data_IF_890691274359
#
_entry.id   IF_890691274359
#
_cell.length_a   1.000
_cell.length_b   1.000
_cell.length_c   1.000
_cell.angle_alpha   90.00
_cell.angle_beta   90.00
_cell.angle_gamma   90.00
#
_symmetry.space_group_name_H-M   'P 1'
#
loop_
_entity.id
_entity.type
_entity.pdbx_description
1 polymer ?
#
# COMPACT_ATOMS: atom_id res chain seq x y z
N UNK A 1 4.60 3.26 -17.87
CA UNK A 1 3.96 3.48 -17.00
C UNK A 1 5.09 4.05 -15.83
N UNK A 2 5.17 4.96 -15.06
CA UNK A 2 6.43 5.40 -14.51
C UNK A 2 6.95 5.07 -13.22
N UNK A 3 8.02 5.70 -13.16
CA UNK A 3 8.84 4.60 -11.71
C UNK A 3 8.08 4.47 -10.94
N UNK A 4 7.35 5.97 -10.41
CA UNK A 4 6.33 5.66 -9.05
C UNK A 4 5.54 4.60 -9.14
N UNK A 5 4.69 4.31 -10.47
CA UNK A 5 3.40 3.10 -10.34
C UNK A 5 4.57 2.15 -10.04
N UNK A 6 5.33 1.85 -10.75
CA UNK A 6 6.45 0.57 -10.40
C UNK A 6 5.99 -0.08 -8.91
N UNK A 7 6.75 1.42 -8.29
CA UNK A 7 7.38 1.29 -6.66
C UNK A 7 6.11 1.25 -5.86
N UNK A 8 5.21 1.55 -6.35
CA UNK A 8 3.98 1.61 -5.65
C UNK A 8 3.51 0.18 -5.97
N UNK A 9 3.39 -0.51 -6.83
CA UNK A 9 3.05 -2.01 -7.10
C UNK A 9 4.05 -2.89 -6.08
N UNK A 10 5.28 -2.54 -5.77
CA UNK A 10 5.99 -3.63 -5.54
C UNK A 10 5.24 -2.80 -3.79
N UNK A 11 5.85 -1.89 -3.60
CA UNK A 11 4.98 -1.91 -1.66
C UNK A 11 3.81 -2.42 -1.82
N UNK A 12 2.83 -2.94 -2.49
CA UNK A 12 1.52 -3.29 -2.22
C UNK A 12 1.68 -4.58 -2.63
N UNK A 13 2.44 -5.16 -3.27
CA UNK A 13 3.15 -6.41 -3.07
C UNK A 13 3.65 -6.92 -1.85
N UNK A 14 4.70 -6.36 -1.23
CA UNK A 14 5.19 -6.70 0.03
C UNK A 14 4.44 -6.22 1.28
N UNK A 15 3.46 -5.50 1.28
CA UNK A 15 2.28 -5.33 2.20
C UNK A 15 1.66 -5.93 2.27
N UNK A 16 1.06 -7.10 0.59
CA UNK A 16 0.06 -7.84 0.63
C UNK A 16 0.82 -9.26 1.74
N UNK A 17 2.15 -9.29 1.11
CA UNK A 17 3.06 -10.84 1.61
C UNK A 17 2.76 -10.60 3.52
N UNK A 18 3.26 -9.30 3.99
CA UNK A 18 3.20 -9.43 5.52
C UNK A 18 1.64 -9.42 5.80
N UNK A 19 0.30 -9.06 4.69
CA UNK A 19 -0.61 -8.95 5.73
C UNK A 19 -1.33 -10.38 5.68
N UNK A 20 -0.47 -11.40 4.97
CA UNK A 20 -1.07 -12.65 4.86
C UNK A 20 0.28 -13.61 5.34
N UNK A 21 1.01 -13.08 6.24
CA UNK A 21 2.19 -13.80 7.50
C UNK A 21 1.66 -13.06 8.35
N UNK A 22 0.86 -12.38 8.96
CA UNK A 22 0.20 -11.89 10.28
C UNK A 22 -0.76 -12.59 10.11
N UNK A 23 -1.57 -12.60 9.47
CA UNK A 23 -2.60 -13.54 9.53
C UNK A 23 -2.76 -15.00 9.58
N UNK A 24 -1.30 -15.62 9.45
CA UNK A 24 -0.82 -17.12 9.79
C UNK A 24 -0.10 -16.85 10.93
N UNK A 25 0.06 -15.81 11.51
CA UNK A 25 0.42 -15.73 12.95
C UNK A 25 -0.65 -15.13 14.29
N UNK A 26 -1.63 -15.01 14.02
CA UNK A 26 -2.28 -13.95 14.44
C UNK A 26 -3.05 -14.96 15.57
N UNK A 27 -2.71 -15.96 16.06
CA UNK A 27 -2.63 -16.98 17.35
C UNK A 27 -1.53 -17.00 18.12
N UNK A 28 -0.50 -16.69 17.78
CA UNK A 28 0.82 -16.88 18.25
C UNK A 28 0.68 -15.01 18.93
N UNK A 29 0.32 -14.04 18.46
CA UNK A 29 0.51 -12.76 18.22
C UNK A 29 -0.47 -12.09 19.31
N UNK A 30 -1.41 -12.97 19.61
CA UNK A 30 -2.46 -12.39 20.33
C UNK A 30 -1.88 -11.80 22.25
N UNK A 31 -1.07 -12.77 22.22
CA UNK A 31 -0.62 -12.46 23.92
C UNK A 31 0.50 -11.00 24.01
N UNK A 32 0.87 -10.97 22.94
CA UNK A 32 1.81 -9.53 22.97
C UNK A 32 1.40 -8.33 22.18
N UNK A 33 0.05 -8.08 21.98
CA UNK A 33 -0.42 -6.89 20.78
C UNK A 33 -0.04 -6.95 19.48
N UNK A 34 0.69 -7.76 19.25
CA UNK A 34 1.15 -7.92 17.74
C UNK A 34 0.21 -8.26 17.07
N UNK A 35 -0.69 -8.86 17.48
CA UNK A 35 -2.21 -9.04 16.24
C UNK A 35 -2.94 -7.62 15.76
N UNK A 36 -2.63 -6.69 16.76
CA UNK A 36 -3.67 -5.37 16.64
C UNK A 36 -2.67 -4.68 15.85
N UNK A 37 -1.42 -4.36 16.02
CA UNK A 37 -0.49 -3.73 14.96
C UNK A 37 -0.63 -4.71 13.40
N UNK A 38 -0.51 -5.76 13.48
CA UNK A 38 -1.37 -6.71 12.00
C UNK A 38 -2.18 -6.14 11.15
N UNK A 39 -3.22 -6.36 11.93
CA UNK A 39 -4.63 -5.62 11.62
C UNK A 39 -4.88 -4.09 11.43
N UNK A 40 -4.26 -3.19 11.90
CA UNK A 40 -4.53 -1.78 11.99
C UNK A 40 -3.42 -2.14 10.70
N UNK A 41 -2.12 -2.36 10.28
CA UNK A 41 -1.67 -2.42 9.29
C UNK A 41 -2.00 -2.98 7.90
N UNK A 42 -3.14 -3.95 8.27
CA UNK A 42 -3.32 -4.40 7.34
C UNK A 42 -4.66 -3.00 6.44
N UNK A 43 -5.47 -2.36 7.64
CA UNK A 43 -6.58 -1.79 7.49
C UNK A 43 -5.97 -0.60 6.66
N UNK A 44 -4.73 0.07 7.23
CA UNK A 44 -3.94 1.16 6.62
C UNK A 44 -3.41 1.00 4.96
N UNK A 45 -3.33 -0.27 4.88
CA UNK A 45 -2.98 0.14 3.41
C UNK A 45 -3.94 -0.30 2.57
N UNK A 46 -5.18 -0.74 3.24
CA UNK A 46 -6.24 -0.96 1.96
C UNK A 46 -6.62 0.44 1.42
N UNK A 47 -6.34 1.97 2.75
CA UNK A 47 -6.34 2.94 2.37
C UNK A 47 -5.41 3.84 1.57
N UNK A 48 -4.22 3.61 1.90
CA UNK A 48 -2.91 4.32 2.02
C UNK A 48 -2.46 3.86 0.02
N UNK A 49 -2.81 2.63 -0.34
CA UNK A 49 -2.35 2.23 -1.74
C UNK A 49 -3.67 2.87 -2.47
N UNK A 50 -5.07 2.18 -2.36
CA UNK A 50 -5.48 3.30 -3.47
C UNK A 50 -5.57 4.91 -3.69
N UNK A 51 -5.34 5.55 -2.57
CA UNK A 51 -4.71 6.78 -2.57
C UNK A 51 -3.77 7.32 -3.35
N UNK A 52 -2.59 6.39 -2.74
CA UNK A 52 -1.52 6.55 -3.60
C UNK A 52 -1.27 6.08 -5.22
N UNK A 53 -2.17 5.73 -5.86
CA UNK A 53 -2.03 5.09 -7.06
C UNK A 53 -3.29 6.46 -8.01
N UNK A 54 -4.49 6.63 -7.06
CA UNK A 54 -5.13 7.91 -7.44
C UNK A 54 -3.99 9.15 -7.72
N UNK A 55 -2.95 9.20 -6.69
CA UNK A 55 -2.54 10.52 -6.93
C UNK A 55 -1.17 10.16 -8.03
N UNK A 56 -1.08 9.28 -8.03
CA UNK A 56 0.35 8.94 -9.35
C UNK A 56 -0.18 8.82 -10.15
N UNK A 57 -1.46 8.35 -10.61
CA UNK A 57 -2.18 9.08 -11.76
C UNK A 57 -2.59 10.10 -12.04
N UNK A 58 -3.22 10.98 -11.06
CA UNK A 58 -3.46 12.41 -10.78
C UNK A 58 -2.40 13.50 -11.45
N UNK A 59 -1.67 13.28 -10.92
CA UNK A 59 0.01 13.55 -10.93
C UNK A 59 0.62 13.52 -12.22
N UNK A 60 0.16 12.28 -12.72
CA UNK A 60 0.98 11.76 -14.07
C UNK A 60 0.06 12.81 -15.55
N UNK A 61 -0.90 12.92 -15.03
CA UNK A 61 -1.95 13.63 -15.79
C UNK A 61 -2.26 14.96 -16.13
N UNK A 62 -1.62 15.60 -14.59
CA UNK A 62 -1.25 17.27 -14.84
C UNK A 62 -0.13 17.61 -15.35
N UNK A 63 0.90 16.69 -15.14
CA UNK A 63 2.18 16.63 -15.56
C UNK A 63 2.15 17.06 -17.05
N UNK A 64 1.53 16.18 -17.81
CA UNK A 64 1.21 16.04 -19.59
C UNK A 64 0.62 16.89 -19.63
N UNK A 65 -0.52 17.49 -18.84
CA UNK A 65 -1.27 18.58 -19.67
C UNK A 65 -0.70 20.10 -20.05
N UNK A 66 0.18 20.08 -18.66
CA UNK A 66 0.96 20.96 -18.77
C UNK A 66 2.30 21.11 -20.02
N UNK A 67 2.64 20.22 -20.12
CA UNK A 67 3.54 19.94 -21.21
C UNK A 67 2.89 20.32 -22.94
N UNK A 68 1.77 20.34 -23.11
CA UNK A 68 1.14 20.65 -24.16
C UNK A 68 0.64 22.59 -24.48
N UNK A 69 0.62 23.08 -23.24
CA UNK A 69 1.14 24.85 -22.97
C UNK A 69 2.01 25.21 -23.54
#
# INVERSE_FOLDING_TARGET
>A
MGIAYRLGYVAMVIWLFYVLYAIQHVDAWNDDGRAAIGIFIGFVGLIVFPVYFVLVYLFGKVVRAGKHR
#
